data_IF_361717080684
#
_entry.id   IF_361717080684
#
_cell.length_a   1.000
_cell.length_b   1.000
_cell.length_c   1.000
_cell.angle_alpha   90.00
_cell.angle_beta   90.00
_cell.angle_gamma   90.00
#
_symmetry.space_group_name_H-M   'P 1'
#
loop_
_entity.id
_entity.type
_entity.pdbx_description
1 polymer ?
#
# COMPACT_ATOMS: atom_id res chain seq x y z
N UNK A 1 15.86 15.62 -14.05
CA UNK A 1 14.74 14.36 -14.94
C UNK A 1 14.11 14.08 -14.77
N UNK A 2 12.80 13.99 -14.84
CA UNK A 2 11.56 13.73 -14.20
C UNK A 2 11.95 12.23 -15.43
N UNK A 3 11.35 10.70 -14.79
CA UNK A 3 11.67 10.15 -15.00
C UNK A 3 10.71 9.70 -16.43
N UNK A 4 10.07 8.92 -17.06
CA UNK A 4 8.86 8.99 -18.12
C UNK A 4 7.98 8.25 -16.99
N UNK A 5 6.82 8.22 -17.25
CA UNK A 5 5.27 7.93 -16.52
C UNK A 5 5.49 6.25 -17.00
N UNK A 6 5.53 5.61 -15.97
CA UNK A 6 5.43 4.07 -16.58
C UNK A 6 4.16 3.98 -17.01
N UNK A 7 4.11 2.80 -18.23
CA UNK A 7 2.93 2.90 -18.79
C UNK A 7 2.46 1.14 -19.13
N UNK A 8 1.63 1.15 -18.87
CA UNK A 8 1.40 -0.84 -19.05
C UNK A 8 2.11 -1.52 -19.85
N UNK A 9 2.43 -0.98 -21.25
CA UNK A 9 2.80 -1.41 -22.67
C UNK A 9 4.48 -1.74 -21.94
N UNK A 10 5.08 -0.51 -21.57
CA UNK A 10 6.43 -0.53 -21.31
C UNK A 10 6.92 -1.66 -20.00
N UNK A 11 5.81 -1.84 -19.33
CA UNK A 11 6.34 -2.69 -18.36
C UNK A 11 5.55 -4.52 -18.64
N UNK A 12 4.79 -4.57 -19.29
CA UNK A 12 4.30 -5.79 -20.26
C UNK A 12 6.11 -6.55 -20.90
N UNK A 13 6.72 -5.59 -21.16
CA UNK A 13 8.16 -5.92 -22.01
C UNK A 13 8.82 -6.20 -20.91
N UNK A 14 8.76 -6.21 -19.94
CA UNK A 14 9.71 -6.60 -18.25
C UNK A 14 9.65 -7.69 -17.61
N UNK A 15 10.30 -8.75 -17.02
CA UNK A 15 9.67 -9.90 -16.03
C UNK A 15 9.11 -9.35 -15.14
N UNK A 16 8.00 -9.98 -14.66
CA UNK A 16 7.25 -9.94 -13.39
C UNK A 16 8.30 -9.11 -12.21
N UNK A 17 9.27 -9.83 -11.69
CA UNK A 17 10.57 -8.87 -11.45
C UNK A 17 10.61 -7.95 -11.02
N UNK A 18 10.95 -7.22 -12.58
CA UNK A 18 11.87 -6.07 -12.89
C UNK A 18 10.06 -4.92 -12.69
N UNK A 19 9.35 -5.46 -13.46
CA UNK A 19 8.11 -4.50 -12.74
C UNK A 19 7.81 -4.34 -11.42
N UNK A 20 7.56 -5.48 -10.58
CA UNK A 20 7.55 -5.16 -9.42
C UNK A 20 9.04 -4.10 -8.58
N UNK A 21 9.72 -4.45 -9.16
CA UNK A 21 11.05 -3.74 -8.58
C UNK A 21 10.57 -2.00 -9.24
N UNK A 22 10.49 -1.94 -10.52
CA UNK A 22 10.24 -0.21 -10.92
C UNK A 22 9.15 0.01 -10.42
N UNK A 23 8.10 -0.60 -9.99
CA UNK A 23 6.71 0.18 -9.23
C UNK A 23 7.14 0.22 -7.71
N UNK A 24 8.21 -1.00 -7.33
CA UNK A 24 7.77 -0.73 -6.07
C UNK A 24 9.28 0.73 -5.26
N UNK A 25 9.90 0.69 -6.07
CA UNK A 25 11.18 1.80 -6.31
C UNK A 25 10.65 2.74 -6.16
N UNK A 26 9.60 3.42 -7.47
CA UNK A 26 8.87 4.99 -7.73
C UNK A 26 7.63 4.67 -6.50
N UNK A 27 7.09 3.97 -6.11
CA UNK A 27 6.37 3.94 -4.76
C UNK A 27 6.95 4.55 -3.22
N UNK A 28 8.13 4.06 -3.21
CA UNK A 28 8.98 4.23 -1.98
C UNK A 28 9.48 5.95 -2.63
N UNK A 29 9.79 6.16 -3.36
CA UNK A 29 10.56 7.17 -4.15
C UNK A 29 9.32 8.74 -3.39
N UNK A 30 8.27 8.25 -3.08
CA UNK A 30 7.16 9.49 -2.70
C UNK A 30 7.15 9.53 -1.04
N UNK A 31 7.59 8.60 -0.49
CA UNK A 31 8.28 8.89 1.01
C UNK A 31 8.53 10.28 1.24
N UNK A 32 9.59 10.67 0.37
CA UNK A 32 10.34 11.44 0.15
C UNK A 32 9.82 12.91 0.40
N UNK A 33 8.39 13.14 0.38
CA UNK A 33 7.26 14.11 -0.02
C UNK A 33 6.83 14.38 1.44
N UNK A 34 6.47 13.13 2.15
CA UNK A 34 6.00 13.18 3.68
C UNK A 34 6.73 14.12 3.94
N UNK A 35 5.60 15.00 5.18
CA UNK A 35 6.85 16.23 5.71
C UNK A 35 7.42 16.13 7.01
N UNK A 36 7.51 14.90 7.58
CA UNK A 36 7.88 14.56 8.62
C UNK A 36 8.45 12.98 8.73
N UNK A 37 9.10 12.60 9.36
CA UNK A 37 9.83 11.17 9.42
C UNK A 37 9.15 9.65 9.46
N UNK A 38 8.35 10.26 10.96
CA UNK A 38 7.77 9.48 11.00
C UNK A 38 6.35 8.55 10.14
N UNK A 39 5.62 10.34 9.11
CA UNK A 39 4.93 9.47 8.05
C UNK A 39 5.97 8.76 6.75
N UNK A 40 6.65 9.13 7.52
CA UNK A 40 7.61 8.36 5.95
C UNK A 40 7.47 6.87 6.16
N UNK A 41 8.05 6.56 7.78
CA UNK A 41 8.16 5.17 8.14
C UNK A 41 7.07 4.14 8.21
N UNK A 42 5.80 5.11 8.72
CA UNK A 42 4.54 4.41 8.29
C UNK A 42 3.91 4.08 6.87
N UNK A 43 4.62 5.33 5.94
CA UNK A 43 4.08 4.98 4.12
C UNK A 43 4.90 3.82 3.99
N UNK A 44 6.38 3.90 4.59
CA UNK A 44 7.01 2.99 3.91
C UNK A 44 7.02 1.58 4.05
N UNK A 45 6.45 1.13 5.26
CA UNK A 45 5.77 -0.12 5.78
C UNK A 45 4.20 -0.64 5.27
N UNK A 46 3.22 0.45 5.21
CA UNK A 46 2.54 0.24 4.10
C UNK A 46 2.37 -0.38 2.69
N UNK A 47 3.46 0.57 2.31
CA UNK A 47 3.78 0.33 0.65
C UNK A 47 4.44 -0.94 0.57
N UNK A 48 5.32 -1.30 1.36
CA UNK A 48 5.88 -2.42 1.59
C UNK A 48 4.95 -3.77 1.77
N UNK A 49 4.29 -3.91 2.66
CA UNK A 49 3.17 -4.87 3.21
C UNK A 49 2.14 -4.75 1.71
N UNK A 50 1.43 -3.79 1.20
CA UNK A 50 0.89 -3.64 -0.31
C UNK A 50 1.79 -4.75 -1.13
N UNK A 51 3.07 -4.19 -1.43
CA UNK A 51 3.61 -4.70 -2.51
C UNK A 51 4.10 -6.17 -2.48
N UNK A 52 4.10 -7.07 -1.03
CA UNK A 52 3.81 -8.61 -0.96
C UNK A 52 2.86 -9.18 -0.96
N UNK A 53 1.34 -8.53 -1.01
CA UNK A 53 0.28 -9.26 -1.03
C UNK A 53 0.23 -9.50 -2.36
N UNK A 54 -0.44 -10.02 -3.28
CA UNK A 54 -0.77 -9.72 -4.92
C UNK A 54 -2.44 -9.45 -4.80
N UNK A 55 -2.25 -8.83 -5.93
CA UNK A 55 -3.85 -7.97 -5.91
C UNK A 55 -4.91 -8.87 -6.11
N UNK A 56 -5.29 -9.22 -6.67
CA UNK A 56 -6.50 -10.53 -6.33
C UNK A 56 -6.85 -10.59 -4.82
N UNK A 57 -5.97 -11.04 -4.51
CA UNK A 57 -5.76 -11.49 -2.87
C UNK A 57 -6.37 -10.23 -2.07
N UNK A 58 -5.77 -9.12 -2.88
CA UNK A 58 -6.27 -7.76 -1.46
C UNK A 58 -7.75 -7.35 -2.20
N UNK A 59 -8.28 -8.03 -3.39
CA UNK A 59 -9.81 -7.88 -3.19
C UNK A 59 -10.79 -8.71 -2.54
N UNK A 60 -10.01 -9.71 -2.51
CA UNK A 60 -10.63 -10.34 -1.48
C UNK A 60 -10.48 -10.23 0.12
N UNK A 61 -9.33 -9.65 0.62
CA UNK A 61 -8.89 -9.49 1.82
C UNK A 61 -9.50 -8.56 2.47
N UNK A 62 -9.85 -7.31 1.27
CA UNK A 62 -10.09 -5.72 1.55
C UNK A 62 -10.88 -5.16 1.48
N UNK A 63 -11.26 -5.28 0.16
CA UNK A 63 -12.62 -5.38 -0.49
C UNK A 63 -14.28 -5.95 -0.25
N UNK A 64 -13.50 -7.26 0.11
CA UNK A 64 -14.74 -8.25 0.26
C UNK A 64 -15.14 -8.07 -1.16
N UNK A 65 -14.73 -8.82 -2.52
CA UNK A 65 -14.90 -8.86 -3.68
C UNK A 65 -14.30 -10.13 -4.06
N UNK A 66 -15.28 -11.05 -4.65
CA UNK A 66 -14.84 -12.07 -4.96
C UNK A 66 -13.48 -12.05 -5.85
N UNK A 67 -12.62 -12.24 -6.49
CA UNK A 67 -11.72 -11.94 -7.48
C UNK A 67 -12.31 -12.65 -8.82
N UNK A 68 -12.72 -11.61 -9.64
CA UNK A 68 -12.74 -11.72 -11.00
C UNK A 68 -11.02 -12.13 -11.35
N UNK A 69 -10.88 -13.30 -12.74
CA UNK A 69 -9.81 -13.19 -13.15
C UNK A 69 -9.24 -12.42 -13.93
N UNK A 70 -8.42 -10.99 -13.02
CA UNK A 70 -8.07 -10.29 -14.11
C UNK A 70 -7.04 -10.95 -15.11
N UNK A 71 -6.56 -10.18 -16.08
CA UNK A 71 -5.79 -10.94 -17.39
C UNK A 71 -4.48 -9.62 -16.40
N UNK A 72 -3.11 -10.27 -17.15
CA UNK A 72 -1.96 -9.34 -16.74
C UNK A 72 -1.86 -7.85 -16.72
N UNK A 73 -2.21 -7.18 -18.16
CA UNK A 73 -2.55 -5.98 -18.36
C UNK A 73 -3.67 -5.75 -17.74
N UNK A 74 -4.81 -5.44 -17.34
CA UNK A 74 -5.44 -5.18 -16.53
C UNK A 74 -5.07 -5.25 -14.94
N UNK A 75 -4.22 -6.15 -14.81
CA UNK A 75 -3.40 -6.32 -13.11
C UNK A 75 -2.70 -5.14 -13.06
N UNK A 76 -1.66 -5.04 -13.97
CA UNK A 76 -0.68 -3.89 -14.38
C UNK A 76 -1.10 -2.07 -14.26
N UNK A 77 -2.98 -2.08 -14.92
CA UNK A 77 -3.01 -1.19 -15.34
C UNK A 77 -3.90 -0.30 -13.63
N UNK A 78 -4.33 -1.27 -13.08
CA UNK A 78 -4.41 -1.33 -11.32
C UNK A 78 -3.57 -0.91 -10.63
N UNK A 79 -2.17 -1.38 -10.64
CA UNK A 79 -1.34 -0.98 -9.86
C UNK A 79 -0.64 0.37 -10.58
N UNK A 80 -0.82 0.87 -11.66
CA UNK A 80 -0.25 2.11 -12.24
C UNK A 80 -1.44 3.04 -11.72
N UNK A 81 -2.77 2.64 -11.75
CA UNK A 81 -3.65 3.76 -11.35
C UNK A 81 -3.05 4.08 -9.46
N UNK A 82 -2.72 3.08 -8.92
CA UNK A 82 -2.81 3.61 -7.45
C UNK A 82 -1.40 4.34 -7.47
N UNK A 83 -0.44 4.23 -8.27
CA UNK A 83 0.97 4.69 -8.56
C UNK A 83 0.15 6.47 -8.75
N UNK A 84 -0.35 6.68 -9.61
CA UNK A 84 -0.96 7.78 -10.37
C UNK A 84 -1.99 8.78 -9.31
N UNK A 85 -2.21 7.78 -8.09
CA UNK A 85 -2.96 8.30 -6.95
C UNK A 85 -2.34 8.78 -6.01
N UNK A 86 -1.19 8.33 -5.81
CA UNK A 86 -0.40 8.91 -4.78
C UNK A 86 0.63 9.71 -5.48
N UNK A 87 1.07 9.70 -6.87
CA UNK A 87 1.75 10.57 -7.31
C UNK A 87 0.98 12.00 -7.30
N UNK A 88 -0.25 12.18 -7.39
CA UNK A 88 -1.18 12.86 -7.32
C UNK A 88 -1.42 13.96 -6.00
N UNK A 89 -1.26 13.18 -5.05
CA UNK A 89 -1.50 13.04 -3.62
C UNK A 89 -0.03 13.69 -2.86
N UNK A 90 0.88 12.80 -3.46
CA UNK A 90 2.28 13.48 -2.66
C UNK A 90 3.11 14.15 -3.32
N UNK A 91 2.79 14.23 -4.62
CA UNK A 91 4.17 15.19 -5.56
C UNK A 91 2.95 15.66 -6.20
N UNK A 92 2.06 15.93 -6.38
CA UNK A 92 1.52 17.40 -7.51
C UNK A 92 0.75 17.66 -6.29
N UNK A 93 0.44 17.44 -5.31
CA UNK A 93 -0.28 18.17 -3.53
C UNK A 93 -1.70 18.34 -4.00
N UNK A 94 -2.44 17.66 -4.83
CA UNK A 94 -3.63 17.86 -5.07
C UNK A 94 -4.56 17.42 -3.99
N UNK A 95 -5.35 18.54 -3.50
CA UNK A 95 -5.40 19.16 -2.02
C UNK A 95 -6.38 17.75 -1.19
N UNK A 96 -7.64 17.31 -2.55
CA UNK A 96 -8.60 15.88 -1.78
C UNK A 96 -7.62 14.62 -1.57
N UNK A 97 -6.68 14.11 -2.54
CA UNK A 97 -5.88 13.41 -2.52
C UNK A 97 -4.60 13.25 -1.50
N UNK A 98 -4.45 14.35 -1.31
CA UNK A 98 -3.27 14.90 -0.04
C UNK A 98 -3.98 14.76 1.21
N UNK A 99 -5.25 15.51 0.74
CA UNK A 99 -6.11 14.77 2.18
C UNK A 99 -6.19 13.58 2.98
N UNK A 100 -6.29 13.42 2.12
CA UNK A 100 -6.90 11.29 2.15
C UNK A 100 -5.96 10.78 2.66
N UNK A 101 -4.83 11.15 2.12
CA UNK A 101 -3.54 10.37 2.42
C UNK A 101 -2.98 10.84 3.74
N UNK A 102 -2.99 11.57 3.71
CA UNK A 102 -2.35 12.45 5.07
C UNK A 102 -3.12 11.71 6.34
N UNK A 103 -4.54 12.01 6.31
CA UNK A 103 -5.10 11.30 7.70
C UNK A 103 -5.32 9.98 7.37
N UNK A 104 -5.07 9.28 6.66
CA UNK A 104 -4.74 7.90 6.39
C UNK A 104 -3.12 7.58 7.38
N UNK A 105 -2.17 7.93 6.96
CA UNK A 105 -1.12 7.88 7.72
C UNK A 105 -0.91 8.32 9.53
N UNK A 106 -1.89 9.72 9.38
CA UNK A 106 -1.72 9.82 10.54
C UNK A 106 -3.08 8.85 11.53
N UNK A 107 -3.53 8.59 10.94
CA UNK A 107 -4.47 7.30 11.12
C UNK A 107 -4.26 6.31 12.06
N UNK A 108 -2.87 5.44 11.33
CA UNK A 108 -2.04 4.46 11.09
C UNK A 108 -0.71 4.64 12.42
N UNK A 109 -0.15 6.06 12.28
CA UNK A 109 0.70 6.47 13.91
C UNK A 109 0.00 6.62 14.66
N UNK A 110 -1.58 6.55 15.02
CA UNK A 110 -2.16 6.81 16.16
C UNK A 110 -2.24 5.39 16.44
N UNK A 111 -3.19 4.29 15.62
CA UNK A 111 -3.20 3.39 15.93
C UNK A 111 -1.75 2.77 16.89
N UNK A 112 -0.57 2.97 16.47
CA UNK A 112 0.79 2.88 16.60
C UNK A 112 0.74 2.77 18.24
N UNK A 113 0.51 4.34 18.08
CA UNK A 113 1.15 5.18 19.86
C UNK A 113 -0.02 4.52 20.49
N UNK A 114 -1.39 4.55 20.27
CA UNK A 114 -2.44 3.66 21.25
C UNK A 114 -1.56 2.38 21.50
N UNK A 115 -1.72 1.38 20.69
CA UNK A 115 -0.89 0.28 21.19
C UNK A 115 0.21 0.14 21.94
N UNK A 116 1.35 1.11 22.01
CA UNK A 116 2.12 1.08 22.63
C UNK A 116 1.98 1.94 24.41
N UNK A 117 1.44 2.39 24.21
CA UNK A 117 0.34 2.97 25.54
C UNK A 117 -0.11 2.31 26.34
N UNK A 118 -1.26 1.53 25.82
CA UNK A 118 -2.13 0.93 25.79
C UNK A 118 -1.98 -0.83 26.28
N UNK A 119 -1.65 -1.34 25.43
CA UNK A 119 -0.91 -2.38 25.78
C UNK A 119 0.74 -2.52 26.40
N UNK A 120 0.57 -2.83 27.41
CA UNK A 120 2.14 -2.94 28.11
C UNK A 120 2.72 -4.19 27.24
N UNK A 121 3.95 -3.42 26.38
CA UNK A 121 4.34 -3.30 25.30
C UNK A 121 4.84 -5.23 26.09
N UNK A 122 4.59 -6.25 25.96
CA UNK A 122 5.69 -7.40 26.35
C UNK A 122 6.52 -7.41 25.31
N UNK A 123 8.08 -7.42 25.89
CA UNK A 123 9.27 -7.87 24.82
C UNK A 123 8.59 -8.52 23.91
N UNK A 124 7.76 -9.72 23.18
CA UNK A 124 7.40 -10.07 22.17
C UNK A 124 6.55 -9.18 21.05
N UNK A 125 5.84 -8.11 21.68
CA UNK A 125 5.05 -7.58 21.20
C UNK A 125 5.49 -6.23 20.38
N UNK A 126 7.03 -5.93 20.87
CA UNK A 126 7.90 -4.73 20.68
C UNK A 126 8.90 -5.89 19.53
N UNK A 127 9.09 -7.12 19.95
CA UNK A 127 9.90 -7.45 18.70
C UNK A 127 9.06 -8.35 17.63
N UNK A 128 7.27 -8.49 17.54
CA UNK A 128 6.60 -8.85 16.49
C UNK A 128 6.53 -7.65 15.53
N UNK A 129 6.67 -6.26 16.32
CA UNK A 129 6.59 -5.18 15.29
C UNK A 129 8.37 -4.24 14.23
N UNK A 130 9.17 -5.13 13.95
CA UNK A 130 9.95 -5.59 13.41
C UNK A 130 10.00 -7.15 12.96
N UNK A 131 8.90 -8.31 12.85
CA UNK A 131 9.85 -9.10 12.38
C UNK A 131 8.86 -8.98 10.69
N UNK A 132 9.45 -8.49 9.85
CA UNK A 132 9.62 -9.05 8.51
C UNK A 132 9.20 -10.34 8.02
N UNK A 133 8.59 -11.14 8.72
CA UNK A 133 8.84 -12.63 8.86
C UNK A 133 7.44 -13.09 8.99
N UNK A 134 6.00 -12.85 8.35
CA UNK A 134 5.14 -13.34 8.91
C UNK A 134 4.37 -13.43 7.46
N UNK A 135 4.76 -13.98 6.49
CA UNK A 135 4.15 -14.98 5.34
C UNK A 135 4.38 -16.56 5.92
N UNK A 136 3.78 -17.17 6.90
CA UNK A 136 3.61 -18.93 6.63
C UNK A 136 1.86 -18.80 7.41
N UNK A 137 0.98 -19.44 5.70
CA UNK A 137 0.08 -20.22 6.02
C UNK A 137 -0.22 -20.59 7.52
N UNK A 138 -1.73 -19.99 8.36
CA UNK A 138 -1.77 -20.93 9.89
C UNK A 138 -0.85 -20.25 10.42
N UNK A 139 -0.76 -19.03 11.07
CA UNK A 139 -0.19 -18.39 12.13
C UNK A 139 -1.19 -17.07 12.25
N UNK A 140 -1.85 -17.45 13.55
CA UNK A 140 -3.26 -17.00 14.23
C UNK A 140 -2.89 -15.22 14.22
N UNK A 141 -1.67 -14.63 14.79
CA UNK A 141 -1.30 -13.32 14.78
C UNK A 141 -1.07 -12.73 13.59
N UNK A 142 -1.60 -13.35 11.95
CA UNK A 142 -1.27 -12.87 10.48
C UNK A 142 -2.63 -12.73 10.26
N UNK A 143 -3.72 -13.17 11.34
CA UNK A 143 -5.43 -12.84 10.80
C UNK A 143 -6.13 -11.79 11.02
N UNK A 144 -5.18 -11.12 12.20
CA UNK A 144 -5.79 -10.42 13.02
C UNK A 144 -4.90 -8.72 13.41
N UNK A 145 -3.72 -8.81 12.87
CA UNK A 145 -3.32 -7.48 13.62
C UNK A 145 -2.36 -6.93 12.06
N UNK A 146 -1.64 -7.94 11.29
CA UNK A 146 -1.21 -7.13 10.26
C UNK A 146 -2.41 -6.45 9.01
N UNK A 147 -3.46 -6.94 8.87
CA UNK A 147 -4.71 -6.81 8.17
C UNK A 147 -5.51 -5.34 8.58
N UNK A 148 -5.73 -5.77 9.86
CA UNK A 148 -6.14 -4.59 10.46
C UNK A 148 -5.54 -2.84 10.54
N UNK A 149 -4.55 -2.48 10.40
CA UNK A 149 -3.75 -2.43 10.20
C UNK A 149 -3.46 -1.27 8.68
N UNK A 150 -3.30 -2.52 7.99
CA UNK A 150 -3.11 -2.12 6.39
C UNK A 150 -4.64 -1.71 5.66
N UNK A 151 -5.70 -2.66 6.33
CA UNK A 151 -7.03 -2.46 5.70
C UNK A 151 -7.56 -1.26 5.15
N UNK A 152 -7.46 -0.35 6.17
CA UNK A 152 -8.22 0.76 5.25
C UNK A 152 -6.93 1.68 4.55
N UNK A 153 -6.02 1.92 4.54
CA UNK A 153 -4.85 2.63 3.69
C UNK A 153 -5.02 1.83 2.38
N UNK A 154 -4.96 0.28 2.50
CA UNK A 154 -5.23 -0.31 1.13
C UNK A 154 -6.56 -0.33 0.53
N UNK A 155 -7.72 -0.47 1.61
CA UNK A 155 -9.21 -0.05 0.77
C UNK A 155 -9.78 1.08 0.54
N UNK A 156 -8.79 2.27 0.65
CA UNK A 156 -8.79 3.27 0.04
C UNK A 156 -8.33 3.51 -1.54
N UNK A 157 -7.30 3.39 -1.25
CA UNK A 157 -6.42 2.56 -2.47
C UNK A 157 -7.27 1.97 -3.58
N UNK A 158 -7.98 0.88 -3.20
CA UNK A 158 -8.41 -0.03 -4.14
C UNK A 158 -9.30 0.47 -4.40
N UNK A 159 -10.27 1.26 -3.76
CA UNK A 159 -11.80 1.99 -4.11
C UNK A 159 -11.29 3.41 -5.00
N UNK A 160 -10.34 3.89 -4.89
CA UNK A 160 -10.01 4.69 -5.94
C UNK A 160 -9.70 4.51 -7.28
N UNK A 161 -8.82 3.25 -6.93
CA UNK A 161 -8.76 2.57 -8.52
C UNK A 161 -9.79 1.99 -9.02
N UNK A 162 -10.98 1.71 -8.52
CA UNK A 162 -12.30 1.04 -8.61
C UNK A 162 -13.08 2.16 -9.69
N UNK A 163 -12.91 3.11 -8.88
CA UNK A 163 -13.79 4.40 -9.22
C UNK A 163 -13.24 5.32 -10.85
N UNK A 164 -11.92 5.04 -10.36
CA UNK A 164 -11.00 5.36 -11.78
C UNK A 164 -11.19 4.29 -13.30
N UNK A 165 -12.05 2.96 -12.54
CA UNK A 165 -12.20 2.47 -14.01
C UNK A 165 -13.55 2.50 -14.40
N UNK A 166 -14.55 3.47 -13.54
CA UNK A 166 -15.80 3.70 -14.12
C UNK A 166 -15.84 4.62 -14.75
N UNK A 167 -14.58 5.53 -14.78
CA UNK A 167 -14.65 6.78 -15.88
C UNK A 167 -14.15 6.49 -16.82
N UNK A 168 -13.87 5.44 -17.21
CA UNK A 168 -12.78 5.06 -18.45
C UNK A 168 -13.88 3.96 -19.04
#
# INVERSE_FOLDING_TARGET
MYKPVLTVHELLQLSTKEQNRRLLVRLYRLSHQLPKRKYQDVYGRLIRQRCLIPYERRLELVLNKQSTELNKEQQLQRRLNTLAFLEDALLRRDGSKHRIVMNLLEHELSKRVYILRHVKASPALENSMDHLHYWEPGNPLYNHDLLASTRLFDQCLMMANESAQMEL
#
